data_IF_760196356268
#
_entry.id   IF_760196356268
#
_cell.length_a   1.000
_cell.length_b   1.000
_cell.length_c   1.000
_cell.angle_alpha   90.00
_cell.angle_beta   90.00
_cell.angle_gamma   90.00
#
_symmetry.space_group_name_H-M   'P 1'
#
loop_
_entity.id
_entity.type
_entity.pdbx_description
1 polymer ?
#
# COMPACT_ATOMS: atom_id res chain seq x y z
N UNK A 1 17.34 -13.99 45.00
CA UNK A 1 17.71 -12.64 44.76
C UNK A 1 18.04 -12.78 43.30
N UNK A 2 19.11 -13.82 42.56
CA UNK A 2 19.84 -13.25 41.37
C UNK A 2 18.87 -13.46 40.25
N UNK A 3 18.33 -14.46 40.13
CA UNK A 3 17.22 -14.37 39.02
C UNK A 3 15.94 -13.91 38.80
N UNK A 4 15.54 -13.24 39.91
CA UNK A 4 14.36 -12.08 39.59
C UNK A 4 15.60 -10.72 38.47
N UNK A 5 16.62 -10.55 39.36
CA UNK A 5 17.61 -9.15 38.07
C UNK A 5 17.18 -9.89 36.77
N UNK A 6 17.58 -11.13 36.45
CA UNK A 6 17.90 -11.15 34.66
C UNK A 6 16.75 -11.41 34.27
N UNK A 7 14.99 -11.88 35.01
CA UNK A 7 13.83 -11.57 34.37
C UNK A 7 13.51 -10.12 34.35
N UNK A 8 14.22 -9.44 35.13
CA UNK A 8 13.67 -7.56 35.09
C UNK A 8 14.73 -7.03 34.38
N UNK A 9 15.94 -7.87 33.81
CA UNK A 9 16.73 -6.76 32.91
C UNK A 9 16.00 -7.26 31.41
N UNK A 10 15.77 -8.14 31.01
CA UNK A 10 14.96 -8.72 30.01
C UNK A 10 13.68 -7.67 29.39
N UNK A 11 13.24 -6.68 30.56
CA UNK A 11 11.64 -6.20 29.90
C UNK A 11 11.69 -4.61 29.56
N UNK A 12 13.42 -4.36 29.56
CA UNK A 12 13.85 -2.81 28.98
C UNK A 12 14.37 -2.55 27.53
N UNK A 13 14.08 -4.08 26.68
CA UNK A 13 14.22 -3.78 25.22
C UNK A 13 13.23 -2.89 24.78
N UNK A 14 12.33 -2.63 24.60
CA UNK A 14 10.62 -2.35 24.04
C UNK A 14 10.33 -0.36 23.85
N UNK A 15 11.20 0.26 24.38
CA UNK A 15 11.57 1.57 24.53
C UNK A 15 12.07 2.59 23.17
N UNK A 16 12.21 1.81 22.17
CA UNK A 16 12.65 2.45 21.07
C UNK A 16 11.87 2.84 19.39
N UNK A 17 10.93 2.97 19.82
CA UNK A 17 9.50 3.00 18.79
C UNK A 17 8.29 3.53 18.88
N UNK A 18 8.31 4.84 19.10
CA UNK A 18 7.12 5.45 19.03
C UNK A 18 7.46 7.07 18.31
N UNK A 19 7.90 7.06 17.26
CA UNK A 19 6.96 7.88 16.42
C UNK A 19 6.17 7.70 15.92
N UNK A 20 4.78 7.76 16.21
CA UNK A 20 3.77 7.07 16.01
C UNK A 20 3.26 7.46 14.60
N UNK A 21 2.66 6.43 13.54
CA UNK A 21 2.22 6.62 12.56
C UNK A 21 1.83 7.91 12.03
N UNK A 22 1.06 8.12 12.92
CA UNK A 22 0.06 9.56 12.98
C UNK A 22 1.04 11.09 12.90
N UNK A 23 1.91 10.91 13.70
CA UNK A 23 3.22 12.25 14.13
C UNK A 23 3.49 11.70 12.87
N UNK A 24 3.83 11.30 12.71
CA UNK A 24 4.81 11.30 10.97
C UNK A 24 3.75 11.52 9.74
N UNK A 25 2.73 10.88 9.83
CA UNK A 25 1.44 11.60 9.31
C UNK A 25 0.98 13.05 9.45
N UNK A 26 1.01 13.66 10.43
CA UNK A 26 0.45 14.52 10.67
C UNK A 26 2.03 15.98 10.04
N UNK A 27 2.81 16.02 10.55
CA UNK A 27 4.08 16.70 9.78
C UNK A 27 4.34 16.27 8.52
N UNK A 28 3.66 15.43 8.08
CA UNK A 28 3.49 14.95 6.46
C UNK A 28 2.65 16.04 5.61
N UNK A 29 3.36 16.84 4.41
CA UNK A 29 1.72 17.72 3.87
C UNK A 29 1.42 16.28 2.94
N UNK A 30 0.44 16.23 2.51
CA UNK A 30 -0.39 15.11 1.67
C UNK A 30 -0.56 15.80 0.79
N UNK A 31 -0.34 16.94 0.32
CA UNK A 31 -0.69 17.71 -0.56
C UNK A 31 0.76 17.70 -1.64
N UNK A 32 1.94 17.12 -1.02
CA UNK A 32 3.21 17.32 -1.45
C UNK A 32 3.63 16.10 -1.83
N UNK A 33 3.97 15.69 -3.29
CA UNK A 33 4.75 13.91 -3.73
C UNK A 33 6.16 14.61 -3.29
N UNK A 34 6.80 14.62 -2.45
CA UNK A 34 8.28 14.58 -2.24
C UNK A 34 7.84 13.89 -0.78
N UNK A 35 6.87 14.78 -0.01
CA UNK A 35 6.82 14.85 1.43
C UNK A 35 6.35 13.28 1.33
N UNK A 36 5.36 13.17 0.63
CA UNK A 36 4.38 12.09 0.64
C UNK A 36 5.20 10.40 0.66
N UNK A 37 6.77 10.61 -0.90
CA UNK A 37 6.92 9.95 -1.04
C UNK A 37 8.37 9.75 0.19
N UNK A 38 8.74 10.86 1.26
CA UNK A 38 9.36 10.35 2.32
C UNK A 38 8.80 10.08 3.45
N UNK A 39 7.73 9.64 3.39
CA UNK A 39 6.54 9.29 4.48
C UNK A 39 6.43 7.84 3.98
N UNK A 40 6.50 7.38 2.86
CA UNK A 40 6.20 5.96 2.49
C UNK A 40 7.75 5.25 2.63
N UNK A 41 8.88 5.94 2.43
CA UNK A 41 9.98 5.46 2.79
C UNK A 41 10.44 5.33 4.11
N UNK A 42 9.75 6.08 4.97
CA UNK A 42 9.62 5.86 6.20
C UNK A 42 9.04 4.62 6.96
N UNK A 43 7.67 4.74 6.13
CA UNK A 43 7.15 2.98 5.91
C UNK A 43 7.92 1.90 5.70
N UNK A 44 8.35 2.02 4.89
CA UNK A 44 9.26 0.94 4.49
C UNK A 44 10.44 0.35 5.48
N UNK A 45 10.83 1.25 6.08
CA UNK A 45 12.10 1.10 6.94
C UNK A 45 11.34 0.56 8.63
N UNK A 46 10.55 0.90 8.75
CA UNK A 46 9.40 0.35 9.86
C UNK A 46 8.56 -0.89 9.67
N UNK A 47 9.16 -1.44 8.26
CA UNK A 47 8.33 -2.92 8.08
C UNK A 47 6.72 -3.04 7.66
N UNK A 48 6.09 -2.00 7.33
CA UNK A 48 4.67 -1.77 7.12
C UNK A 48 4.59 -1.02 5.18
N UNK A 49 4.94 -2.45 4.42
CA UNK A 49 5.15 -2.43 3.42
C UNK A 49 3.90 -2.26 2.80
N UNK A 50 2.92 -2.42 2.83
CA UNK A 50 1.23 -2.37 2.14
C UNK A 50 1.18 -0.88 2.65
N UNK A 51 1.19 -0.10 3.65
CA UNK A 51 1.29 1.12 3.59
C UNK A 51 2.48 1.78 2.79
N UNK A 52 3.08 1.77 2.79
CA UNK A 52 4.28 2.07 1.71
C UNK A 52 3.92 2.27 0.06
N UNK A 53 3.24 1.00 -0.22
CA UNK A 53 2.85 1.10 -1.52
C UNK A 53 1.58 1.72 -1.64
N UNK A 54 1.01 2.00 -0.79
CA UNK A 54 -0.63 2.51 -0.58
C UNK A 54 -0.29 4.16 -0.84
N UNK A 55 0.67 4.49 -0.29
CA UNK A 55 1.60 6.18 -0.39
C UNK A 55 2.48 6.13 -1.45
N UNK A 56 3.45 5.71 -2.11
CA UNK A 56 3.43 5.59 -3.62
C UNK A 56 2.88 5.85 -4.09
N UNK A 57 1.50 5.20 -4.37
CA UNK A 57 0.82 5.20 -5.45
C UNK A 57 -0.37 6.84 -5.30
N UNK A 58 -0.26 7.30 -4.05
CA UNK A 58 -0.46 8.72 -3.61
C UNK A 58 0.58 9.90 -4.55
N UNK A 59 1.80 9.49 -3.99
CA UNK A 59 2.96 10.44 -4.49
C UNK A 59 2.53 10.13 -6.34
N UNK A 60 2.25 8.85 -6.78
CA UNK A 60 2.47 9.01 -8.75
C UNK A 60 0.76 9.54 -8.78
N UNK A 61 0.02 9.95 -7.63
CA UNK A 61 -1.37 10.59 -8.05
C UNK A 61 -1.30 12.24 -7.85
N UNK A 62 -0.42 12.69 -7.20
CA UNK A 62 0.31 13.86 -7.34
C UNK A 62 1.14 14.32 -8.65
N UNK A 63 2.28 13.63 -8.93
CA UNK A 63 3.67 13.73 -9.56
C UNK A 63 3.21 12.53 -10.61
N UNK A 64 2.82 12.53 -11.70
CA UNK A 64 2.67 11.29 -12.75
C UNK A 64 4.10 10.99 -13.05
N UNK A 65 5.06 12.13 -13.09
CA UNK A 65 6.43 11.55 -13.64
C UNK A 65 7.17 11.25 -12.57
N UNK A 66 7.11 10.97 -11.13
CA UNK A 66 7.91 10.91 -10.08
C UNK A 66 8.41 9.44 -10.22
N UNK A 67 9.81 9.77 -11.05
CA UNK A 67 10.29 8.28 -11.25
C UNK A 67 10.92 6.91 -9.86
N UNK A 68 11.32 7.80 -8.75
CA UNK A 68 11.78 7.19 -7.44
C UNK A 68 10.32 6.31 -7.39
N UNK A 69 8.98 7.11 -6.71
CA UNK A 69 7.65 6.30 -6.72
C UNK A 69 7.59 4.98 -7.49
N UNK A 70 7.72 5.71 -8.71
CA UNK A 70 7.51 4.34 -10.37
C UNK A 70 8.02 3.29 -9.86
N UNK A 71 9.29 3.22 -9.56
CA UNK A 71 10.72 2.62 -9.60
C UNK A 71 10.51 1.77 -8.19
N UNK A 72 10.00 2.05 -7.02
CA UNK A 72 9.62 1.96 -6.22
C UNK A 72 8.33 0.74 -6.24
N UNK A 73 7.58 1.06 -7.06
CA UNK A 73 6.30 0.13 -7.48
C UNK A 73 6.64 -0.84 -8.75
N UNK A 74 8.04 -0.87 -9.07
CA UNK A 74 8.55 -2.22 -9.59
C UNK A 74 8.28 -1.76 -11.16
N UNK A 75 7.55 -0.26 -11.51
CA UNK A 75 8.17 0.43 -13.03
C UNK A 75 8.55 1.15 -13.40
N UNK A 76 9.40 0.83 -14.25
CA UNK A 76 10.69 1.30 -15.81
C UNK A 76 9.93 2.49 -16.65
N UNK A 77 10.91 3.34 -16.87
CA UNK A 77 10.67 4.10 -18.05
C UNK A 77 11.16 3.60 -19.14
N UNK A 78 10.65 3.18 -20.50
CA UNK A 78 10.85 3.03 -21.54
C UNK A 78 10.13 3.81 -22.62
N UNK A 79 11.07 5.01 -22.88
CA UNK A 79 10.35 6.08 -24.09
C UNK A 79 9.81 7.01 -23.08
N UNK A 80 8.73 7.18 -23.34
CA UNK A 80 7.43 8.00 -22.86
C UNK A 80 6.43 7.62 -21.99
N UNK A 81 6.86 5.77 -22.21
CA UNK A 81 5.85 4.77 -21.33
C UNK A 81 6.36 4.31 -20.21
N UNK A 82 5.53 4.00 -19.10
CA UNK A 82 5.92 3.56 -17.87
C UNK A 82 5.94 2.09 -17.90
N UNK A 83 6.69 0.93 -17.88
CA UNK A 83 6.20 -0.49 -18.00
C UNK A 83 6.43 -1.14 -17.02
N UNK A 84 5.58 -2.45 -16.58
CA UNK A 84 6.35 -3.01 -15.60
C UNK A 84 7.62 -3.84 -15.84
N UNK A 85 8.23 -3.82 -14.83
CA UNK A 85 9.89 -4.06 -14.92
C UNK A 85 9.79 -5.92 -15.45
N UNK A 86 8.95 -6.44 -14.83
CA UNK A 86 8.61 -8.21 -15.17
C UNK A 86 7.81 -8.46 -15.56
N UNK A 87 6.98 -8.00 -16.36
CA UNK A 87 5.45 -8.33 -17.05
C UNK A 87 4.22 -8.69 -16.24
N UNK A 88 3.67 -8.96 -16.85
CA UNK A 88 2.87 -8.13 -18.38
C UNK A 88 1.68 -6.97 -18.24
N UNK A 89 1.92 -5.74 -18.83
CA UNK A 89 0.93 -4.69 -18.55
C UNK A 89 -0.38 -4.87 -18.08
N UNK A 90 -0.40 -5.16 -16.78
CA UNK A 90 -1.46 -5.07 -15.75
C UNK A 90 -1.75 -5.00 -14.46
N UNK A 91 -0.98 -3.88 -13.79
CA UNK A 91 -0.87 -3.90 -11.97
C UNK A 91 -0.69 -2.25 -11.77
N UNK A 92 -1.18 -1.42 -13.17
CA UNK A 92 -1.52 -0.38 -13.04
C UNK A 92 -3.08 -0.32 -12.05
N UNK A 93 -3.10 0.82 -10.70
CA UNK A 93 -4.20 0.51 -10.13
C UNK A 93 -4.32 1.97 -11.38
N UNK A 94 -4.86 1.72 -12.45
CA UNK A 94 -5.49 2.44 -13.25
C UNK A 94 -6.96 2.82 -12.70
N UNK A 95 -7.36 3.52 -11.57
CA UNK A 95 -8.23 4.18 -11.22
C UNK A 95 -8.76 5.49 -11.81
N UNK A 96 -9.19 5.62 -13.05
CA UNK A 96 -9.48 6.69 -13.63
C UNK A 96 -10.39 7.12 -15.36
N UNK A 97 -10.62 5.53 -15.34
CA UNK A 97 -11.75 5.82 -16.61
C UNK A 97 -12.30 4.61 -16.21
N UNK A 98 -13.92 4.67 -15.87
CA UNK A 98 -14.42 3.70 -16.18
C UNK A 98 -15.69 4.20 -17.04
N UNK A 99 -15.49 2.97 -18.34
CA UNK A 99 -16.22 2.49 -19.03
C UNK A 99 -16.56 1.34 -18.74
N UNK A 100 -18.07 1.32 -18.52
CA UNK A 100 -18.65 -0.10 -18.30
C UNK A 100 -17.93 -1.44 -17.52
N UNK A 101 -18.47 -1.44 -16.28
CA UNK A 101 -18.56 -2.64 -15.45
C UNK A 101 -19.75 -3.75 -16.07
N UNK A 102 -19.11 -4.24 -17.12
CA UNK A 102 -19.80 -5.61 -17.18
C UNK A 102 -18.94 -7.07 -16.61
N UNK A 103 -19.35 -6.96 -15.26
CA UNK A 103 -18.87 -8.38 -14.45
C UNK A 103 -20.00 -9.12 -15.09
N UNK A 104 -19.80 -10.64 -15.85
CA UNK A 104 -21.13 -11.11 -16.19
C UNK A 104 -21.91 -11.40 -14.92
N UNK A 105 -23.00 -10.39 -14.44
CA UNK A 105 -23.80 -10.75 -13.25
C UNK A 105 -24.52 -12.53 -13.44
N UNK A 106 -23.74 -13.08 -12.54
CA UNK A 106 -24.71 -14.48 -12.33
C UNK A 106 -25.76 -14.37 -11.83
N UNK A 107 -26.74 -14.13 -12.86
CA UNK A 107 -28.34 -14.25 -12.92
C UNK A 107 -28.54 -16.15 -12.57
N UNK A 108 -28.60 -16.59 -11.62
CA UNK A 108 -29.38 -17.71 -11.20
C UNK A 108 -31.28 -17.34 -11.90
N UNK A 109 -30.82 -17.54 -13.27
CA UNK A 109 -32.13 -17.62 -13.78
C UNK A 109 -33.22 -18.80 -13.61
N UNK A 110 -33.74 -18.95 -12.44
CA UNK A 110 -34.41 -20.45 -12.22
C UNK A 110 -34.87 -20.57 -10.68
N UNK A 111 -36.63 -20.30 -10.47
CA UNK A 111 -37.20 -20.62 -9.13
C UNK A 111 -36.05 -21.02 -8.23
N UNK A 112 -35.84 -20.70 -7.15
CA UNK A 112 -34.52 -20.91 -6.06
C UNK A 112 -35.63 -22.80 -5.76
N UNK A 113 -34.84 -23.83 -5.19
CA UNK A 113 -35.54 -24.87 -4.78
C UNK A 113 -36.29 -24.63 -3.49
N UNK A 114 -37.83 -25.17 -3.44
CA UNK A 114 -39.05 -25.59 -2.84
C UNK A 114 -38.88 -25.89 -1.43
N UNK A 115 -39.51 -25.72 -0.68
CA UNK A 115 -39.00 -25.89 0.99
C UNK A 115 -39.66 -27.39 0.78
N UNK A 116 -39.92 -28.04 -0.28
CA UNK A 116 -39.91 -29.70 -0.01
C UNK A 116 -38.96 -30.57 -0.65
N UNK A 117 -37.89 -30.01 -0.73
CA UNK A 117 -37.32 -30.70 -1.09
C UNK A 117 -35.69 -30.69 -0.01
N UNK A 118 -35.80 -30.65 0.97
CA UNK A 118 -34.94 -30.52 2.40
C UNK A 118 -35.20 -31.89 2.84
#
# INVERSE_FOLDING_TARGET
>A
MLRFLILMLMTIAMAAAEESMEDVQKRTDMGNADAVYAFAEWCEGHNKPTRARQLYGKVIELDKDHEAARAKMGQVRVGERWVAANGPAGAGHAKGDRPGSTAPERHAAGPGPTAQQV
#
